data_IF_896066254660
#
_entry.id   IF_896066254660
#
_cell.length_a   1.000
_cell.length_b   1.000
_cell.length_c   1.000
_cell.angle_alpha   90.00
_cell.angle_beta   90.00
_cell.angle_gamma   90.00
#
_symmetry.space_group_name_H-M   'P 1'
#
loop_
_entity.id
_entity.type
_entity.pdbx_description
1 polymer ?
#
# COMPACT_ATOMS: atom_id res chain seq x y z
N UNK A 1 -0.55 3.07 10.69
CA UNK A 1 -0.95 1.83 9.94
C UNK A 1 -0.48 0.75 10.60
N UNK A 2 0.59 0.87 10.97
CA UNK A 2 1.81 -0.31 11.83
C UNK A 2 0.99 -0.41 13.29
N UNK A 3 1.24 1.01 13.72
CA UNK A 3 0.85 0.95 15.19
C UNK A 3 -0.86 0.73 15.54
N UNK A 4 -1.78 0.54 14.58
CA UNK A 4 -3.06 0.04 14.49
C UNK A 4 -3.01 -1.42 14.70
N UNK A 5 -2.24 -1.77 14.02
CA UNK A 5 -2.17 -3.58 13.55
C UNK A 5 -1.69 -4.07 15.30
N UNK A 6 -0.12 -3.25 15.65
CA UNK A 6 -0.01 -3.40 17.11
C UNK A 6 -1.29 -3.59 18.36
N UNK A 7 -2.16 -3.07 17.98
CA UNK A 7 -3.37 -2.12 19.73
C UNK A 7 -4.18 -3.27 18.44
N UNK A 8 -4.53 -3.69 17.72
CA UNK A 8 -6.23 -3.93 17.18
C UNK A 8 -6.06 -5.19 16.16
N UNK A 9 -4.93 -5.79 16.08
CA UNK A 9 -4.86 -6.94 14.84
C UNK A 9 -5.91 -8.49 15.11
N UNK A 10 -6.03 -8.19 16.21
CA UNK A 10 -7.16 -8.93 16.66
C UNK A 10 -8.64 -8.77 16.08
N UNK A 11 -8.93 -7.56 16.06
CA UNK A 11 -10.28 -7.11 15.54
C UNK A 11 -10.25 -6.19 14.30
N UNK A 12 -9.11 -5.65 13.81
CA UNK A 12 -8.81 -5.09 12.44
C UNK A 12 -7.94 -5.28 11.39
N UNK A 13 -7.99 -5.82 10.09
CA UNK A 13 -7.01 -5.78 9.21
C UNK A 13 -7.02 -4.22 8.39
N UNK A 14 -5.70 -4.49 7.90
CA UNK A 14 -5.35 -3.33 7.29
C UNK A 14 -5.04 -3.97 6.14
N UNK A 15 -5.31 -3.48 4.72
CA UNK A 15 -4.90 -3.73 3.30
C UNK A 15 -4.38 -2.64 2.75
N UNK A 16 -3.36 -2.81 2.03
CA UNK A 16 -2.94 -1.60 1.29
C UNK A 16 -2.90 -1.75 -0.39
N UNK A 17 -3.85 -0.79 -1.52
CA UNK A 17 -3.39 -0.95 -2.29
C UNK A 17 -2.94 0.58 -2.97
N UNK A 18 -1.36 0.29 -3.96
CA UNK A 18 -0.76 1.47 -4.31
C UNK A 18 -1.56 1.92 -5.19
N UNK A 19 -1.37 3.44 -5.45
CA UNK A 19 -2.48 4.09 -6.28
C UNK A 19 -1.39 5.44 -7.07
N UNK A 20 -1.39 5.17 -8.33
CA UNK A 20 -0.29 6.81 -8.72
C UNK A 20 -1.40 7.77 -9.37
N UNK A 21 -2.81 7.90 -9.19
CA UNK A 21 -3.91 8.52 -9.64
C UNK A 21 -3.57 10.53 -9.04
N UNK A 22 -3.34 10.33 -7.80
CA UNK A 22 -2.84 11.07 -7.20
C UNK A 22 -1.25 11.91 -7.60
N UNK A 23 -1.28 12.74 -8.39
CA UNK A 23 0.00 13.66 -8.58
C UNK A 23 1.29 12.63 -9.20
N UNK A 24 0.97 11.32 -9.28
CA UNK A 24 2.20 10.79 -9.61
C UNK A 24 3.24 10.28 -8.70
N UNK A 25 2.52 9.65 -7.07
CA UNK A 25 3.48 9.95 -6.43
C UNK A 25 4.02 8.41 -6.16
N UNK A 26 3.25 7.64 -7.02
CA UNK A 26 3.52 6.16 -6.87
C UNK A 26 4.25 5.68 -8.41
N UNK A 27 4.93 6.25 -8.86
CA UNK A 27 6.06 6.12 -10.02
C UNK A 27 6.35 4.39 -10.34
N UNK A 28 6.86 4.03 -9.02
CA UNK A 28 7.38 2.72 -9.35
C UNK A 28 6.41 1.35 -9.51
N UNK A 29 7.54 0.69 -9.70
CA UNK A 29 6.55 -1.07 -9.58
C UNK A 29 6.41 -1.41 -8.23
N UNK A 30 5.75 -2.96 -7.79
CA UNK A 30 5.39 -3.12 -6.92
C UNK A 30 6.80 -3.83 -5.84
N UNK A 31 7.74 -3.78 -6.88
CA UNK A 31 9.27 -3.86 -5.66
C UNK A 31 9.90 -2.73 -5.33
N UNK A 32 9.83 -2.06 -6.41
CA UNK A 32 10.11 -0.89 -5.72
C UNK A 32 9.44 0.59 -4.77
N UNK A 33 8.38 0.06 -4.96
CA UNK A 33 7.31 0.70 -3.68
C UNK A 33 7.95 -0.23 -2.08
N UNK A 34 8.11 -1.52 -2.18
CA UNK A 34 8.80 -1.75 -0.89
C UNK A 34 10.36 -1.14 -0.84
N UNK A 35 10.79 -1.46 -1.75
CA UNK A 35 11.84 -0.71 -1.47
C UNK A 35 11.94 0.75 -1.32
N UNK A 36 11.08 1.43 -1.62
CA UNK A 36 11.40 2.91 -1.20
C UNK A 36 10.59 2.72 0.02
N UNK A 37 9.77 2.09 1.00
CA UNK A 37 8.79 2.41 1.79
C UNK A 37 10.01 1.73 2.95
N UNK A 38 11.28 0.55 2.72
CA UNK A 38 12.35 0.19 3.36
C UNK A 38 13.55 1.44 3.30
N UNK A 39 13.85 2.49 2.33
CA UNK A 39 15.02 2.88 1.97
C UNK A 39 14.70 4.25 2.01
N UNK A 40 13.68 4.78 1.61
CA UNK A 40 13.52 6.30 1.05
C UNK A 40 12.65 6.93 1.92
N UNK A 41 11.35 6.57 2.18
CA UNK A 41 10.46 7.36 2.87
C UNK A 41 9.15 6.07 3.11
N UNK A 42 9.04 5.84 4.41
CA UNK A 42 9.08 5.82 5.56
C UNK A 42 10.54 6.12 5.60
N UNK A 43 11.58 5.31 4.96
CA UNK A 43 12.97 4.91 5.26
C UNK A 43 13.02 4.24 6.48
N UNK A 44 14.70 4.08 6.66
CA UNK A 44 15.07 3.67 7.96
C UNK A 44 14.76 2.25 8.19
N UNK A 45 14.14 1.36 7.38
CA UNK A 45 14.17 0.10 7.58
C UNK A 45 12.98 -0.48 7.92
N UNK A 46 11.84 0.84 7.47
CA UNK A 46 10.39 0.35 7.60
C UNK A 46 9.76 -0.62 6.45
N UNK A 47 9.08 -1.31 7.29
CA UNK A 47 8.37 -2.15 6.81
C UNK A 47 6.80 -2.18 6.81
N UNK A 48 5.96 -2.56 6.53
CA UNK A 48 4.48 -2.68 6.38
C UNK A 48 4.73 -3.70 7.10
N UNK A 49 3.32 -3.80 8.20
CA UNK A 49 3.10 -4.88 8.78
C UNK A 49 1.62 -5.48 8.29
N UNK A 50 1.52 -5.12 6.99
CA UNK A 50 -0.18 -5.41 6.46
C UNK A 50 0.32 -5.77 4.76
N UNK A 51 -0.58 -6.56 4.22
CA UNK A 51 -0.15 -6.76 3.21
C UNK A 51 -0.42 -5.76 1.85
N UNK A 52 0.85 -5.68 1.26
CA UNK A 52 0.73 -4.30 -0.15
C UNK A 52 0.02 -5.26 -1.87
N UNK A 53 -1.00 -4.83 -2.14
CA UNK A 53 -1.51 -5.65 -3.51
C UNK A 53 -0.90 -4.81 -4.33
N UNK A 54 -0.74 -5.25 -6.12
CA UNK A 54 -0.53 -4.83 -6.64
C UNK A 54 -0.93 -3.23 -6.99
N UNK A 55 -0.51 -2.63 -7.62
CA UNK A 55 -0.55 -1.13 -7.72
C UNK A 55 -2.01 -1.04 -8.79
N UNK A 56 -2.69 -0.20 -8.41
CA UNK A 56 -4.27 -0.43 -9.52
C UNK A 56 -4.83 1.30 -9.14
N UNK A 57 -5.68 1.12 -10.37
CA UNK A 57 -6.30 2.96 -10.32
C UNK A 57 -7.73 2.63 -10.12
N UNK A 58 -7.89 3.76 -8.86
CA UNK A 58 -8.77 3.81 -7.85
C UNK A 58 -10.25 4.43 -8.18
N UNK A 59 -9.86 5.20 -9.22
CA UNK A 59 -11.18 6.15 -9.92
C UNK A 59 -10.76 6.37 -11.41
N UNK A 60 -11.92 6.33 -12.07
CA UNK A 60 -12.12 6.44 -13.23
C UNK A 60 -12.58 5.16 -13.90
N UNK A 61 -12.89 4.64 -15.12
CA UNK A 61 -13.64 3.38 -16.23
C UNK A 61 -12.91 2.17 -16.07
N UNK A 62 -11.34 2.45 -15.59
CA UNK A 62 -10.13 1.39 -15.29
C UNK A 62 -9.99 1.13 -14.02
N UNK A 63 -10.77 2.10 -12.88
CA UNK A 63 -10.54 1.46 -11.53
C UNK A 63 -10.77 -0.02 -11.34
N UNK A 64 -9.85 -0.35 -10.42
CA UNK A 64 -9.91 -2.16 -9.67
C UNK A 64 -10.96 -2.47 -9.07
N UNK A 65 -12.07 -2.95 -9.55
CA UNK A 65 -12.57 -3.49 -8.66
C UNK A 65 -12.95 -4.25 -7.67
N UNK A 66 -11.93 -4.30 -7.03
CA UNK A 66 -11.58 -5.07 -5.63
C UNK A 66 -12.56 -4.94 -4.27
N UNK A 67 -13.55 -5.81 -4.62
CA UNK A 67 -14.92 -6.63 -3.87
C UNK A 67 -14.83 -8.37 -4.36
N UNK A 68 -13.56 -9.06 -3.85
CA UNK A 68 -13.98 -10.23 -3.34
C UNK A 68 -13.66 -11.01 -4.90
N UNK A 69 -12.11 -11.39 -4.98
CA UNK A 69 -12.30 -12.88 -6.03
C UNK A 69 -11.62 -14.00 -4.79
#
# INVERSE_FOLDING_TARGET
MNELIDKFGDKLVILGFPCNQFGHQENGNGEEILNALEHVRPGKGFKPKFPLFEKCDVNGKDSSIFVSS
#
